data_IF_323966146200
#
_entry.id   IF_323966146200
#
_cell.length_a   1.000
_cell.length_b   1.000
_cell.length_c   1.000
_cell.angle_alpha   90.00
_cell.angle_beta   90.00
_cell.angle_gamma   90.00
#
_symmetry.space_group_name_H-M   'P 1'
#
loop_
_entity.id
_entity.type
_entity.pdbx_description
1 polymer ?
#
# COMPACT_ATOMS: atom_id res chain seq x y z
N UNK A 1 5.60 -0.65 12.58
CA UNK A 1 6.12 -0.26 14.42
C UNK A 1 5.06 -0.44 15.22
N UNK A 2 4.01 0.46 15.46
CA UNK A 2 3.47 0.85 16.57
C UNK A 2 3.05 -0.89 16.86
N UNK A 3 2.23 -1.56 16.08
CA UNK A 3 2.15 -2.81 16.88
C UNK A 3 3.07 -3.56 17.40
N UNK A 4 4.54 -3.45 16.85
CA UNK A 4 5.74 -4.09 17.15
C UNK A 4 6.03 -3.53 18.83
N UNK A 5 5.70 -1.97 18.88
CA UNK A 5 6.46 -1.20 20.29
C UNK A 5 4.77 -1.77 20.65
N UNK A 6 3.92 -2.19 20.73
CA UNK A 6 2.78 -3.08 21.42
C UNK A 6 3.35 -4.65 21.60
N UNK A 7 3.71 -5.14 21.25
CA UNK A 7 4.37 -6.53 21.50
C UNK A 7 5.72 -6.50 22.20
N UNK A 8 6.68 -5.30 21.94
CA UNK A 8 7.70 -5.04 22.93
C UNK A 8 7.35 -4.89 24.60
N UNK A 9 6.30 -4.30 24.52
CA UNK A 9 5.73 -3.93 26.05
C UNK A 9 5.53 -5.41 26.43
N UNK A 10 4.70 -5.97 25.87
CA UNK A 10 4.11 -7.48 26.31
C UNK A 10 5.01 -8.79 26.52
N UNK A 11 6.35 -8.29 25.84
CA UNK A 11 7.30 -9.42 26.01
C UNK A 11 8.50 -9.03 26.36
N UNK A 12 8.73 -7.94 27.29
CA UNK A 12 9.12 -7.27 28.38
C UNK A 12 9.59 -7.90 29.67
N UNK A 13 8.48 -8.56 30.16
CA UNK A 13 8.40 -9.46 31.35
C UNK A 13 9.50 -9.25 32.45
N UNK A 14 9.04 -7.60 33.17
CA UNK A 14 9.98 -7.02 34.09
C UNK A 14 11.48 -6.81 33.80
N UNK A 15 11.99 -6.82 32.63
CA UNK A 15 13.02 -6.65 32.62
C UNK A 15 13.00 -5.35 31.36
N UNK A 16 14.37 -4.62 31.47
CA UNK A 16 14.64 -3.89 30.20
C UNK A 16 14.91 -4.66 28.23
N UNK A 17 14.36 -4.05 27.62
CA UNK A 17 14.64 -4.07 26.04
C UNK A 17 16.12 -4.57 25.67
N UNK A 18 16.74 -5.74 25.19
CA UNK A 18 18.34 -5.96 24.54
C UNK A 18 18.27 -5.34 23.42
N UNK A 19 19.77 -4.99 22.93
CA UNK A 19 19.77 -4.50 21.59
C UNK A 19 19.28 -4.93 20.77
N UNK A 20 19.38 -6.34 20.52
CA UNK A 20 18.16 -7.11 19.50
C UNK A 20 16.78 -6.58 19.37
N UNK A 21 15.67 -6.78 20.72
CA UNK A 21 14.58 -6.04 20.57
C UNK A 21 14.50 -5.11 20.60
N UNK A 22 15.18 -4.09 20.51
CA UNK A 22 15.23 -2.69 20.03
C UNK A 22 15.93 -2.13 18.23
N UNK A 23 15.89 -3.56 18.11
CA UNK A 23 16.55 -3.25 16.45
C UNK A 23 15.55 -2.66 15.49
N UNK A 24 14.12 -2.98 15.75
CA UNK A 24 13.01 -2.45 14.82
C UNK A 24 13.00 -1.15 14.92
N UNK A 25 12.69 -0.49 15.72
CA UNK A 25 13.15 0.54 16.25
C UNK A 25 14.31 2.11 15.40
N UNK A 26 15.52 1.15 15.52
CA UNK A 26 17.09 1.68 15.12
C UNK A 26 16.74 1.67 13.76
N UNK A 27 15.95 0.45 13.00
CA UNK A 27 15.66 0.25 11.31
C UNK A 27 14.50 1.38 11.06
N UNK A 28 13.64 1.73 11.57
CA UNK A 28 12.36 2.57 11.46
C UNK A 28 13.23 4.35 11.71
N UNK A 29 13.79 4.10 12.59
CA UNK A 29 14.66 5.96 12.67
C UNK A 29 15.42 6.00 11.99
N UNK A 30 16.04 4.99 11.23
CA UNK A 30 17.47 5.11 10.41
C UNK A 30 16.14 5.43 8.70
N UNK A 31 15.38 4.96 8.68
CA UNK A 31 14.31 4.98 7.55
C UNK A 31 13.18 6.08 7.64
N UNK A 32 13.49 6.47 8.84
CA UNK A 32 12.34 7.54 9.16
C UNK A 32 12.37 8.97 7.72
N UNK A 33 13.24 9.13 7.99
CA UNK A 33 13.37 10.50 6.84
C UNK A 33 12.90 10.29 5.21
N UNK A 34 13.21 8.91 5.28
CA UNK A 34 13.22 8.32 3.41
C UNK A 34 11.14 8.17 3.37
N UNK A 35 10.76 7.52 4.33
CA UNK A 35 9.62 7.15 4.49
C UNK A 35 8.64 8.63 4.57
N UNK A 36 8.97 9.79 5.20
CA UNK A 36 8.49 11.19 5.20
C UNK A 36 8.23 11.53 4.06
N UNK A 37 9.58 11.50 3.41
CA UNK A 37 9.92 12.12 2.08
C UNK A 37 8.97 11.73 0.99
N UNK A 38 8.64 10.01 0.96
CA UNK A 38 8.41 9.17 0.09
C UNK A 38 6.42 9.47 0.27
N UNK A 39 6.12 9.45 1.20
CA UNK A 39 4.82 9.74 1.97
C UNK A 39 4.33 11.68 2.02
N UNK A 40 5.21 12.53 1.56
CA UNK A 40 4.53 13.59 1.02
C UNK A 40 4.79 14.10 -0.13
N UNK A 41 5.85 13.24 -0.90
CA UNK A 41 5.32 12.78 -2.72
C UNK A 41 4.48 12.33 -3.26
N UNK A 42 3.79 11.05 -2.69
CA UNK A 42 2.43 10.67 -2.62
C UNK A 42 1.03 11.65 -2.58
N UNK A 43 2.13 11.70 -1.35
CA UNK A 43 0.41 13.28 -1.22
C UNK A 43 0.28 14.15 -2.36
N UNK A 44 1.34 15.03 -2.39
CA UNK A 44 1.52 16.52 -3.01
C UNK A 44 1.14 16.20 -4.75
N UNK A 45 1.11 14.54 -5.11
CA UNK A 45 1.42 14.09 -6.09
C UNK A 45 0.19 13.19 -6.51
N UNK A 46 -0.78 12.90 -5.88
CA UNK A 46 -1.86 11.94 -5.47
C UNK A 46 -2.56 11.81 -7.29
N UNK A 47 -3.04 12.98 -6.75
CA UNK A 47 -3.97 13.25 -8.71
C UNK A 47 -3.24 12.93 -9.83
N UNK A 48 -1.96 13.06 -10.06
CA UNK A 48 -1.45 12.79 -11.00
C UNK A 48 -1.11 10.98 -11.57
N UNK A 49 -0.34 10.53 -9.83
CA UNK A 49 -0.58 9.61 -9.70
C UNK A 49 -1.45 8.58 -10.29
N UNK A 50 -2.39 8.93 -9.88
CA UNK A 50 -4.11 8.21 -10.21
C UNK A 50 -4.46 8.33 -11.51
N UNK A 51 -3.80 9.83 -12.32
CA UNK A 51 -4.21 9.93 -13.81
C UNK A 51 -3.30 9.01 -14.55
N UNK A 52 -2.35 8.92 -14.01
CA UNK A 52 -1.06 7.49 -14.82
C UNK A 52 -1.16 6.49 -14.89
N UNK A 53 -1.83 5.88 -13.28
CA UNK A 53 -2.34 5.00 -13.35
C UNK A 53 -3.55 4.58 -14.33
N UNK A 54 -4.38 5.03 -14.48
CA UNK A 54 -5.57 5.44 -15.61
C UNK A 54 -4.92 5.15 -16.60
N UNK A 55 -4.24 5.93 -17.12
CA UNK A 55 -3.85 6.31 -18.64
C UNK A 55 -2.98 4.89 -18.97
N UNK A 56 -2.38 4.11 -17.90
CA UNK A 56 -1.56 2.76 -18.44
C UNK A 56 -2.63 1.61 -18.38
N UNK A 57 -4.07 1.64 -17.63
CA UNK A 57 -4.79 0.90 -17.47
C UNK A 57 -5.49 0.95 -18.65
N UNK A 58 -5.87 2.15 -19.17
CA UNK A 58 -6.81 2.25 -20.43
C UNK A 58 -5.94 1.59 -21.59
N UNK A 59 -4.43 1.88 -21.64
CA UNK A 59 -3.45 1.32 -23.16
C UNK A 59 -3.80 0.28 -22.93
N UNK A 60 -3.55 -0.81 -21.98
CA UNK A 60 -3.69 -2.30 -21.74
C UNK A 60 -4.95 -2.96 -23.14
N UNK A 61 -5.74 -2.37 -23.24
CA UNK A 61 -7.30 -2.51 -24.30
C UNK A 61 -8.36 -3.95 -23.60
N UNK A 62 -8.10 -4.12 -22.67
CA UNK A 62 -9.22 -4.61 -21.95
C UNK A 62 -9.99 -3.85 -21.31
N UNK A 63 -11.69 -4.21 -21.55
CA UNK A 63 -12.95 -3.86 -20.72
C UNK A 63 -12.41 -3.96 -19.21
N UNK A 64 -11.39 -2.74 -18.81
CA UNK A 64 -11.44 -2.80 -16.93
C UNK A 64 -12.32 -2.00 -16.33
N UNK A 65 -13.04 -1.31 -16.99
CA UNK A 65 -13.80 -0.16 -16.35
C UNK A 65 -15.29 -0.94 -16.39
N UNK A 66 -15.96 -1.76 -17.65
CA UNK A 66 -17.17 -2.06 -17.25
C UNK A 66 -17.63 -3.25 -16.36
N UNK A 67 -18.56 -3.55 -15.60
CA UNK A 67 -18.97 -4.61 -15.35
C UNK A 67 -20.17 -4.88 -14.86
N UNK A 68 -20.68 -5.87 -15.55
CA UNK A 68 -22.14 -6.10 -15.27
C UNK A 68 -22.89 -5.62 -15.77
N UNK A 69 -22.01 -4.62 -17.11
CA UNK A 69 -22.97 -3.60 -18.14
C UNK A 69 -22.59 -2.39 -17.73
N UNK A 70 -21.87 -1.82 -16.17
CA UNK A 70 -22.22 -0.59 -16.12
C UNK A 70 -20.59 0.02 -15.80
N UNK A 71 -20.40 1.17 -16.28
CA UNK A 71 -19.19 2.02 -16.25
C UNK A 71 -18.86 1.95 -14.48
N UNK A 72 -17.57 1.30 -14.40
CA UNK A 72 -17.25 1.92 -12.89
C UNK A 72 -16.02 2.03 -12.55
N UNK A 73 -15.73 3.32 -13.63
CA UNK A 73 -14.29 4.09 -13.55
C UNK A 73 -14.59 4.97 -12.34
N UNK A 74 -15.03 5.84 -12.05
CA UNK A 74 -15.27 6.42 -10.97
C UNK A 74 -15.19 5.66 -9.55
N UNK A 75 -15.46 4.65 -9.50
CA UNK A 75 -15.41 3.68 -8.24
C UNK A 75 -14.01 3.17 -8.45
N UNK A 76 -13.30 2.71 -9.32
CA UNK A 76 -11.88 1.89 -9.50
C UNK A 76 -10.95 3.16 -9.05
N UNK A 77 -11.30 4.66 -9.70
CA UNK A 77 -10.67 5.41 -9.20
C UNK A 77 -10.39 5.61 -7.66
N UNK A 78 -11.54 5.85 -7.10
CA UNK A 78 -11.71 6.23 -5.74
C UNK A 78 -11.13 5.43 -4.66
N UNK A 79 -11.87 3.84 -5.52
CA UNK A 79 -10.84 2.67 -4.49
C UNK A 79 -9.32 2.56 -4.61
N UNK A 80 -9.21 2.96 -5.78
CA UNK A 80 -7.41 2.91 -6.20
C UNK A 80 -6.84 4.13 -5.03
N UNK A 81 -7.26 5.27 -5.13
CA UNK A 81 -6.92 6.22 -4.11
C UNK A 81 -7.27 6.15 -2.85
N UNK A 82 -7.85 5.38 -2.15
CA UNK A 82 -8.48 5.64 -0.76
C UNK A 82 -7.24 4.17 -0.49
N UNK A 83 -6.95 3.07 -1.12
CA UNK A 83 -6.17 2.16 -1.19
C UNK A 83 -4.46 2.74 -1.10
N UNK A 84 -4.34 3.80 -1.83
CA UNK A 84 -3.14 4.44 -1.93
C UNK A 84 -2.52 5.30 -1.32
N UNK A 85 -3.53 6.03 -0.15
CA UNK A 85 -3.57 6.72 1.01
C UNK A 85 -3.06 6.01 2.06
N UNK A 86 -4.08 4.62 2.29
CA UNK A 86 -3.79 3.54 3.43
C UNK A 86 -2.17 2.79 3.02
N UNK A 87 -2.33 2.85 2.10
CA UNK A 87 -0.60 2.25 1.78
C UNK A 87 0.81 2.71 2.10
N UNK A 88 0.21 4.04 1.84
CA UNK A 88 1.48 5.43 2.37
C UNK A 88 1.53 5.51 3.64
N UNK A 89 0.10 5.41 4.28
CA UNK A 89 0.30 6.07 6.09
C UNK A 89 0.74 4.86 6.65
N UNK A 90 0.01 3.33 6.55
CA UNK A 90 0.83 2.45 6.60
C UNK A 90 2.56 1.76 6.85
N UNK A 91 2.68 2.63 4.94
CA UNK A 91 4.23 3.18 4.83
C UNK A 91 5.20 3.91 5.91
N UNK A 92 3.94 5.07 6.04
CA UNK A 92 5.36 6.12 7.00
C UNK A 92 5.42 6.04 8.12
N UNK A 93 4.70 4.97 8.74
CA UNK A 93 4.28 4.60 10.23
C UNK A 93 4.97 3.01 10.71
N UNK A 94 5.42 2.28 9.11
CA UNK A 94 6.13 1.49 9.01
C UNK A 94 5.31 0.31 9.38
N UNK A 95 3.95 -0.11 9.10
CA UNK A 95 3.22 -0.79 10.01
C UNK A 95 1.70 -1.57 9.28
N UNK A 96 3.16 -2.53 8.67
CA UNK A 96 2.33 -2.98 7.43
C UNK A 96 1.11 -4.28 7.61
N UNK A 97 1.37 -4.80 9.31
CA UNK A 97 0.32 -5.19 9.72
C UNK A 97 -0.95 -4.24 10.24
N UNK A 98 -1.28 -3.09 10.04
CA UNK A 98 -2.55 -2.85 10.31
C UNK A 98 -2.79 -2.70 9.07
N UNK A 99 -2.25 -2.52 7.88
CA UNK A 99 -2.78 -2.05 6.37
C UNK A 99 -3.22 -3.37 6.40
N UNK A 100 -2.83 -4.73 6.65
CA UNK A 100 -3.42 -6.08 6.10
C UNK A 100 -4.46 -6.44 6.86
N UNK A 101 -4.53 -6.23 8.17
CA UNK A 101 -5.40 -6.41 8.84
C UNK A 101 -6.56 -5.45 9.13
N UNK A 102 -6.85 -4.04 9.11
CA UNK A 102 -7.64 -3.08 9.24
C UNK A 102 -7.97 -3.06 7.73
N UNK A 103 -7.42 -3.03 6.88
CA UNK A 103 -8.18 -2.95 5.92
C UNK A 103 -7.95 -4.18 4.80
N UNK A 104 -6.95 -4.67 4.23
CA UNK A 104 -6.99 -5.85 3.17
C UNK A 104 -7.64 -7.02 3.09
N UNK A 105 -7.53 -7.46 4.14
CA UNK A 105 -8.49 -8.69 4.60
C UNK A 105 -9.92 -8.87 3.71
N UNK A 106 -10.35 -7.43 4.79
CA UNK A 106 -11.34 -7.31 4.41
C UNK A 106 -11.88 -6.79 3.06
N UNK A 107 -11.13 -5.90 2.23
CA UNK A 107 -11.04 -5.42 0.63
C UNK A 107 -11.07 -6.80 -0.07
N UNK A 108 -10.13 -7.45 0.47
CA UNK A 108 -10.14 -9.01 -0.49
C UNK A 108 -11.89 -9.45 -0.43
N UNK A 109 -12.19 -9.69 0.49
CA UNK A 109 -13.67 -10.32 0.52
C UNK A 109 -14.51 -9.95 -0.48
N UNK A 110 -14.36 -8.31 -0.63
CA UNK A 110 -15.29 -7.31 -1.73
C UNK A 110 -14.83 -8.00 -3.10
N UNK A 111 -13.72 -8.19 -3.15
CA UNK A 111 -13.00 -8.14 -4.33
C UNK A 111 -13.21 -9.85 -5.21
N UNK A 112 -13.14 -10.74 -4.22
CA UNK A 112 -13.41 -12.06 -4.44
C UNK A 112 -15.17 -12.29 -4.63
N UNK A 113 -16.01 -11.28 -4.01
CA UNK A 113 -17.33 -11.78 -3.95
C UNK A 113 -17.80 -11.41 -5.18
N UNK A 114 -17.24 -10.29 -5.90
CA UNK A 114 -17.61 -9.39 -6.80
C UNK A 114 -16.74 -10.44 -8.67
N UNK A 115 -15.79 -11.17 -7.76
CA UNK A 115 -15.07 -12.07 -9.39
C UNK A 115 -13.77 -11.01 -9.48
N UNK A 116 -13.26 -10.13 -8.99
CA UNK A 116 -12.44 -9.36 -9.54
C UNK A 116 -10.54 -9.50 -9.27
N UNK A 117 -10.53 -10.88 -8.85
CA UNK A 117 -9.36 -11.13 -8.35
C UNK A 117 -8.19 -10.74 -9.62
N UNK A 118 -8.31 -11.52 -10.58
CA UNK A 118 -7.90 -11.63 -11.73
C UNK A 118 -7.76 -9.81 -12.45
N UNK A 119 -8.24 -9.10 -12.51
CA UNK A 119 -8.46 -7.58 -12.50
C UNK A 119 -7.36 -6.92 -11.49
N UNK A 120 -7.69 -7.21 -10.20
CA UNK A 120 -6.94 -6.97 -8.83
C UNK A 120 -5.36 -6.91 -9.65
N UNK A 121 -5.26 -8.41 -9.66
CA UNK A 121 -3.55 -8.79 -10.32
C UNK A 121 -3.43 -7.80 -11.05
N UNK A 122 -3.57 -7.35 -12.23
CA UNK A 122 -3.49 -6.32 -12.97
C UNK A 122 -3.15 -4.81 -12.31
N UNK A 123 -4.68 -4.53 -11.65
CA UNK A 123 -4.21 -2.71 -11.31
C UNK A 123 -3.25 -2.86 -10.23
N UNK A 124 -2.97 -3.84 -9.42
CA UNK A 124 -2.14 -3.59 -8.23
C UNK A 124 -0.51 -3.57 -8.58
N UNK A 125 -0.59 -4.52 -10.06
CA UNK A 125 1.32 -4.05 -10.76
C UNK A 125 1.80 -3.04 -11.39
N UNK A 126 0.06 -2.11 -12.02
CA UNK A 126 0.06 -0.99 -12.86
C UNK A 126 0.76 0.24 -11.18
N UNK A 127 -0.31 0.38 -10.54
CA UNK A 127 0.64 1.08 -9.47
C UNK A 127 1.82 1.37 -8.94
N UNK A 128 1.91 -0.30 -8.45
CA UNK A 128 3.63 -0.39 -8.47
C UNK A 128 4.38 -0.11 -9.45
N UNK A 129 4.28 0.53 -10.96
CA UNK A 129 5.05 0.41 -11.85
C UNK A 129 5.16 2.54 -11.81
N UNK A 130 3.84 3.04 -11.91
CA UNK A 130 3.74 4.15 -11.83
C UNK A 130 4.08 4.44 -10.52
N UNK A 131 4.20 4.28 -9.41
CA UNK A 131 4.75 4.76 -8.09
C UNK A 131 6.00 4.90 -8.20
N UNK A 132 6.81 4.41 -9.29
CA UNK A 132 8.42 4.38 -9.01
C UNK A 132 8.81 5.51 -10.37
N UNK A 133 7.60 6.46 -10.94
CA UNK A 133 8.08 7.79 -12.05
C UNK A 133 8.27 8.69 -11.05
N UNK A 134 7.58 8.98 -9.40
CA UNK A 134 7.36 9.69 -8.71
C UNK A 134 8.43 9.76 -7.52
N UNK A 135 8.85 8.39 -7.35
CA UNK A 135 9.87 8.17 -5.65
C UNK A 135 11.02 8.18 -6.58
N UNK A 136 11.68 8.61 -5.77
CA UNK A 136 13.77 7.88 -5.44
C UNK A 136 13.89 6.61 -5.67
N UNK A 137 14.68 5.95 -6.20
CA UNK A 137 15.00 3.94 -5.71
C UNK A 137 14.51 3.85 -4.27
N UNK A 138 15.42 5.32 -3.70
CA UNK A 138 15.42 5.00 -1.85
C UNK A 138 14.05 5.07 -1.12
N UNK A 139 13.18 5.91 -1.46
CA UNK A 139 11.72 6.35 -1.79
C UNK A 139 11.17 4.88 -2.04
N UNK A 140 10.57 4.46 -3.13
CA UNK A 140 10.49 3.55 -3.26
C UNK A 140 10.58 2.35 -3.07
N UNK A 141 12.18 2.03 -2.35
CA UNK A 141 12.03 0.79 -1.53
C UNK A 141 11.58 0.92 -0.20
N UNK A 142 11.06 1.79 -0.12
CA UNK A 142 10.31 2.17 1.69
C UNK A 142 9.16 2.08 0.91
N UNK A 143 8.60 2.41 -0.05
CA UNK A 143 7.24 2.61 -0.48
C UNK A 143 6.35 0.91 -0.73
N UNK A 144 7.32 0.44 -1.68
CA UNK A 144 6.98 -0.59 -2.54
C UNK A 144 6.38 -2.03 -1.47
N UNK A 145 7.05 -2.09 -0.45
CA UNK A 145 6.48 -3.38 0.31
C UNK A 145 5.08 -3.32 0.40
N UNK A 146 4.15 -1.73 0.76
CA UNK A 146 3.00 -1.52 0.77
C UNK A 146 2.20 -2.11 -0.05
N UNK A 147 2.46 -1.71 -1.25
CA UNK A 147 2.03 -1.72 -2.54
C UNK A 147 1.84 -3.60 -3.39
N UNK A 148 2.80 -3.96 -2.74
CA UNK A 148 3.12 -5.49 -2.72
C UNK A 148 2.47 -6.38 -2.29
N UNK A 149 2.29 -5.62 -0.31
CA UNK A 149 1.00 -6.52 0.11
C UNK A 149 -0.44 -6.13 -0.01
N UNK A 150 -0.63 -5.03 -0.90
CA UNK A 150 -1.84 -4.52 -1.69
C UNK A 150 -2.20 -6.11 -2.74
N UNK A 151 -1.57 -6.07 -3.13
CA UNK A 151 -1.34 -6.93 -4.41
C UNK A 151 -1.09 -8.40 -4.03
N UNK A 152 -0.80 -8.67 -3.15
CA UNK A 152 -0.51 -10.08 -2.29
C UNK A 152 -1.97 -10.40 -1.66
N UNK A 153 -2.38 -9.62 -0.87
CA UNK A 153 -3.37 -9.80 -0.27
C UNK A 153 -4.64 -9.94 -1.14
N UNK A 154 -5.07 -8.60 -1.74
CA UNK A 154 -6.18 -8.67 -2.48
C UNK A 154 -6.60 -9.39 -3.68
N UNK A 155 -4.95 -9.63 -4.23
CA UNK A 155 -5.02 -10.57 -5.75
C UNK A 155 -4.60 -11.96 -5.62
N UNK A 156 -5.19 -12.46 -4.32
CA UNK A 156 -5.12 -13.83 -3.93
C UNK A 156 -6.64 -14.83 -3.76
#
# INVERSE_FOLDING_TARGET
>A
MLKQLGRLNLDLDDRYATDQELQFLEDYLNSAEKRISAYEKVRNQEESIIEDWESQKRAMQEDLFHMAGRDITEICQRDMTDILRCSAAAMLVGDLDKLRDGLLIWYRTIVTSFGYTQYAKRNYKIIQDVIKLYLSEEETAVMLPALQLDHTIVSS
#
